data_IF_552534716067
#
_entry.id   IF_552534716067
#
_cell.length_a   1.000
_cell.length_b   1.000
_cell.length_c   1.000
_cell.angle_alpha   90.00
_cell.angle_beta   90.00
_cell.angle_gamma   90.00
#
_symmetry.space_group_name_H-M   'P 1'
#
loop_
_entity.id
_entity.type
_entity.pdbx_description
1 polymer ?
#
# COMPACT_ATOMS: atom_id res chain seq x y z
N UNK A 1 10.19 -16.17 -22.17
CA UNK A 1 9.26 -16.50 -21.64
C UNK A 1 9.14 -16.22 -20.47
N UNK A 2 7.99 -15.19 -20.09
CA UNK A 2 7.74 -14.26 -18.98
C UNK A 2 7.05 -15.62 -18.27
N UNK A 3 8.01 -15.79 -16.53
CA UNK A 3 7.39 -16.45 -15.71
C UNK A 3 5.74 -16.59 -15.72
N UNK A 4 5.23 -17.30 -15.51
CA UNK A 4 3.95 -17.28 -14.79
C UNK A 4 3.79 -15.93 -13.66
N UNK A 5 4.68 -16.11 -12.54
CA UNK A 5 4.21 -15.01 -11.90
C UNK A 5 4.69 -13.55 -12.00
N UNK A 6 5.32 -13.07 -13.42
CA UNK A 6 5.29 -11.66 -13.65
C UNK A 6 4.36 -11.29 -14.83
N UNK A 7 3.94 -12.56 -15.26
CA UNK A 7 2.59 -12.33 -16.13
C UNK A 7 1.25 -11.72 -15.68
N UNK A 8 1.36 -12.39 -14.19
CA UNK A 8 0.00 -12.04 -13.05
C UNK A 8 0.18 -10.79 -12.53
N UNK A 9 1.61 -10.50 -12.23
CA UNK A 9 1.71 -9.65 -11.82
C UNK A 9 1.38 -8.00 -12.89
N UNK A 10 2.04 -8.25 -13.84
CA UNK A 10 1.84 -7.49 -15.44
C UNK A 10 0.17 -7.38 -14.99
N UNK A 11 -0.46 -8.27 -15.14
CA UNK A 11 -1.98 -8.14 -15.42
C UNK A 11 -2.44 -7.44 -14.35
N UNK A 12 -2.44 -7.75 -13.26
CA UNK A 12 -3.03 -7.24 -12.34
C UNK A 12 -2.80 -5.37 -12.00
N UNK A 13 -1.30 -5.08 -12.16
CA UNK A 13 -1.36 -3.76 -12.54
C UNK A 13 -2.18 -3.25 -13.57
N UNK A 14 -2.18 -3.46 -14.54
CA UNK A 14 -2.96 -2.99 -15.65
C UNK A 14 -4.56 -3.01 -15.49
N UNK A 15 -5.04 -3.85 -14.95
CA UNK A 15 -6.23 -3.84 -14.49
C UNK A 15 -6.74 -2.96 -13.63
N UNK A 16 -5.62 -2.86 -12.32
CA UNK A 16 -6.50 -1.86 -11.60
C UNK A 16 -5.62 -0.37 -11.97
N UNK A 17 -5.03 -0.43 -13.19
CA UNK A 17 -4.74 0.70 -13.94
C UNK A 17 -5.82 1.61 -14.72
N UNK A 18 -5.93 0.66 -15.34
CA UNK A 18 -7.66 0.86 -16.37
C UNK A 18 -8.88 1.08 -15.46
N UNK A 19 -9.28 0.24 -13.96
CA UNK A 19 -10.50 0.34 -13.69
C UNK A 19 -10.04 1.46 -12.89
N UNK A 20 -8.62 2.19 -12.00
CA UNK A 20 -8.80 3.57 -11.16
C UNK A 20 -8.70 4.65 -12.71
N UNK A 21 -8.17 4.26 -13.64
CA UNK A 21 -8.57 5.72 -14.73
C UNK A 21 -10.17 5.79 -15.00
N UNK A 22 -10.94 4.43 -15.19
CA UNK A 22 -12.51 4.33 -15.73
C UNK A 22 -13.03 4.78 -14.57
N UNK A 23 -12.76 4.94 -13.17
CA UNK A 23 -14.02 5.12 -12.12
C UNK A 23 -13.61 6.09 -12.04
N UNK A 24 -12.10 6.89 -11.60
CA UNK A 24 -12.16 8.37 -11.70
C UNK A 24 -11.83 9.23 -12.84
N UNK A 25 -12.44 8.97 -14.08
CA UNK A 25 -12.56 9.68 -15.39
C UNK A 25 -13.19 10.61 -15.12
N UNK A 26 -14.57 11.04 -14.87
CA UNK A 26 -14.84 11.82 -14.59
C UNK A 26 -14.31 13.15 -13.41
N UNK A 27 -13.55 12.65 -12.40
CA UNK A 27 -13.31 13.61 -11.38
C UNK A 27 -11.73 13.76 -12.11
N UNK A 28 -10.86 13.07 -12.71
CA UNK A 28 -9.66 13.63 -13.41
C UNK A 28 -9.72 14.30 -14.63
N UNK A 29 -11.12 14.58 -15.33
CA UNK A 29 -11.41 15.50 -16.23
C UNK A 29 -12.44 16.84 -15.67
N UNK A 30 -12.40 16.77 -14.44
CA UNK A 30 -13.11 17.98 -13.69
C UNK A 30 -12.08 18.44 -13.47
N UNK A 31 -10.65 17.56 -12.42
CA UNK A 31 -9.96 18.30 -11.66
C UNK A 31 -9.12 19.42 -12.91
N UNK A 32 -8.95 20.47 -12.09
CA UNK A 32 -7.85 21.69 -12.92
C UNK A 32 -6.37 21.57 -12.44
N UNK A 33 -5.43 21.74 -13.28
CA UNK A 33 -3.90 21.82 -13.35
C UNK A 33 -3.32 20.48 -12.49
N UNK A 34 -2.85 21.02 -10.81
CA UNK A 34 -2.32 20.08 -9.88
C UNK A 34 -2.97 19.26 -9.01
N UNK A 35 -4.62 19.31 -9.07
CA UNK A 35 -5.53 18.84 -8.38
C UNK A 35 -5.58 17.18 -9.24
N UNK A 36 -5.34 17.30 -10.51
CA UNK A 36 -5.20 15.96 -10.97
C UNK A 36 -4.01 14.97 -10.32
N UNK A 37 -3.00 15.72 -10.12
CA UNK A 37 -2.30 14.35 -9.13
C UNK A 37 -2.44 13.83 -7.73
N UNK A 38 -3.59 14.96 -6.77
CA UNK A 38 -4.00 14.36 -6.27
C UNK A 38 -4.91 13.08 -6.10
N UNK A 39 -5.65 13.61 -7.32
CA UNK A 39 -6.79 12.59 -7.77
C UNK A 39 -6.19 11.40 -8.48
N UNK A 40 -5.18 11.15 -9.34
CA UNK A 40 -4.29 10.02 -9.66
C UNK A 40 -3.45 9.59 -8.34
N UNK A 41 -3.09 9.86 -7.28
CA UNK A 41 -2.10 9.72 -6.43
C UNK A 41 -2.95 8.36 -5.67
N UNK A 42 -4.18 8.14 -5.12
CA UNK A 42 -4.57 6.78 -4.82
C UNK A 42 -4.54 5.69 -6.29
N UNK A 43 -4.26 6.23 -7.43
CA UNK A 43 -4.30 5.14 -8.36
C UNK A 43 -2.82 4.60 -8.21
N UNK A 44 -1.60 5.24 -8.42
CA UNK A 44 -0.74 5.34 -8.65
C UNK A 44 0.21 4.38 -6.67
N UNK A 45 -0.76 4.69 -6.10
CA UNK A 45 -0.42 3.63 -4.76
C UNK A 45 -1.12 2.49 -4.96
N UNK A 46 -2.34 2.56 -5.81
CA UNK A 46 -3.04 0.84 -5.99
C UNK A 46 -2.14 0.09 -6.54
N UNK A 47 -1.66 0.55 -7.81
CA UNK A 47 -1.06 0.03 -8.91
C UNK A 47 -0.03 -0.95 -7.99
N UNK A 48 0.89 -0.15 -7.84
CA UNK A 48 2.22 -1.07 -7.01
C UNK A 48 1.54 -2.02 -6.13
N UNK A 49 0.58 -1.94 -5.29
CA UNK A 49 0.73 -2.81 -4.59
C UNK A 49 -0.12 -3.58 -5.19
N UNK A 50 -1.22 -3.96 -5.98
CA UNK A 50 -1.58 -4.87 -7.05
C UNK A 50 -0.87 -5.70 -7.63
N UNK A 51 0.61 -5.22 -8.27
CA UNK A 51 1.64 -6.17 -8.78
C UNK A 51 2.37 -6.49 -7.75
N UNK A 52 2.29 -6.36 -6.74
CA UNK A 52 3.17 -7.00 -5.65
C UNK A 52 2.48 -8.05 -4.84
N UNK A 53 1.11 -7.93 -4.91
CA UNK A 53 0.28 -9.02 -4.45
C UNK A 53 0.26 -10.30 -4.73
N UNK A 54 0.45 -10.58 -6.00
CA UNK A 54 0.87 -12.11 -6.49
C UNK A 54 1.96 -12.48 -6.04
N UNK A 55 3.04 -11.79 -5.64
CA UNK A 55 4.53 -12.73 -5.50
C UNK A 55 4.26 -13.25 -4.39
N UNK A 56 2.94 -12.88 -3.07
CA UNK A 56 3.30 -13.31 -2.09
C UNK A 56 2.47 -14.81 -1.69
N UNK A 57 1.46 -14.71 -3.00
CA UNK A 57 0.90 -15.81 -2.98
C UNK A 57 1.70 -17.39 -3.54
N UNK A 58 2.51 -16.83 -4.59
CA UNK A 58 3.73 -17.78 -5.60
C UNK A 58 4.90 -18.53 -4.74
N UNK A 59 5.20 -17.31 -3.94
CA UNK A 59 6.53 -17.73 -3.36
C UNK A 59 6.76 -18.27 -2.27
N UNK A 60 6.33 -19.59 -2.30
CA UNK A 60 7.14 -20.95 -1.02
C UNK A 60 8.91 -20.75 -0.91
N UNK A 61 9.16 -20.36 -1.87
CA UNK A 61 11.12 -20.51 -1.69
C UNK A 61 11.45 -19.30 -1.25
N UNK A 62 11.04 -17.96 -1.66
CA UNK A 62 11.22 -16.47 -1.06
C UNK A 62 10.76 -16.44 -0.07
N UNK A 63 9.71 -16.06 0.47
CA UNK A 63 9.05 -16.00 1.80
C UNK A 63 9.17 -16.65 3.15
N UNK A 64 9.10 -17.76 2.76
CA UNK A 64 9.13 -18.64 3.95
C UNK A 64 11.25 -18.67 4.41
N UNK A 65 11.63 -18.57 3.71
CA UNK A 65 13.12 -17.83 4.22
C UNK A 65 12.98 -16.54 5.11
N UNK A 66 12.26 -15.72 4.60
CA UNK A 66 12.31 -14.31 5.36
C UNK A 66 11.31 -14.49 6.79
N UNK A 67 10.40 -15.12 6.64
CA UNK A 67 9.55 -15.15 8.46
C UNK A 67 10.15 -15.86 9.42
N UNK A 68 10.50 -15.34 10.08
CA UNK A 68 11.36 -15.79 11.44
C UNK A 68 11.18 -17.05 12.13
N UNK A 69 11.99 -18.04 12.54
CA UNK A 69 12.10 -19.59 12.27
C UNK A 69 10.84 -19.99 13.30
N UNK A 70 10.15 -18.82 14.66
CA UNK A 70 9.70 -18.77 15.64
C UNK A 70 8.28 -18.87 14.94
N UNK A 71 7.62 -18.39 14.16
CA UNK A 71 6.28 -18.43 13.96
C UNK A 71 5.54 -19.37 13.44
N UNK A 72 4.56 -20.05 14.20
CA UNK A 72 3.99 -21.08 13.12
C UNK A 72 2.77 -20.45 11.80
N UNK A 73 2.44 -21.73 11.12
CA UNK A 73 2.02 -21.12 10.34
C UNK A 73 2.76 -20.34 8.47
N UNK A 74 3.84 -20.47 8.62
CA UNK A 74 4.82 -19.34 7.72
C UNK A 74 4.43 -19.54 6.48
N UNK A 75 3.28 -19.83 6.41
CA UNK A 75 2.52 -20.19 5.04
C UNK A 75 1.71 -18.97 4.85
N UNK A 76 0.54 -19.37 5.98
CA UNK A 76 0.00 -17.76 5.91
C UNK A 76 -0.10 -17.04 6.01
N UNK A 77 1.29 -15.77 7.06
CA UNK A 77 1.39 -14.76 6.99
C UNK A 77 1.93 -14.13 5.28
N UNK A 78 2.64 -14.95 4.09
CA UNK A 78 2.45 -14.38 3.02
C UNK A 78 1.07 -14.21 2.59
N UNK A 79 0.15 -15.21 2.39
CA UNK A 79 -1.16 -15.15 2.00
C UNK A 79 -1.73 -14.07 2.39
N UNK A 80 -1.76 -13.93 3.79
CA UNK A 80 -2.46 -12.91 4.46
C UNK A 80 -1.82 -11.64 4.39
N UNK A 81 -0.57 -11.24 3.70
CA UNK A 81 -0.13 -10.08 3.44
C UNK A 81 -0.19 -9.96 1.91
N UNK A 82 -0.50 -10.69 1.23
CA UNK A 82 -0.83 -10.68 -0.30
C UNK A 82 -2.45 -10.37 -0.60
N UNK A 83 -3.54 -10.61 0.34
CA UNK A 83 -4.13 -10.40 0.56
C UNK A 83 -4.77 -8.78 1.11
N UNK A 84 -4.08 -8.65 2.14
CA UNK A 84 -3.85 -7.32 2.50
C UNK A 84 -4.08 -6.35 1.38
N UNK A 85 -2.74 -6.52 0.77
CA UNK A 85 -2.54 -5.48 -0.26
C UNK A 85 -3.15 -5.17 -1.36
N UNK A 86 -4.09 -6.62 -1.95
CA UNK A 86 -4.68 -6.34 -3.18
C UNK A 86 -6.46 -5.56 -2.41
N UNK A 87 -6.46 -6.06 -1.04
CA UNK A 87 -7.78 -5.27 -0.31
C UNK A 87 -7.31 -3.59 -0.02
N UNK A 88 -6.24 -3.18 -0.20
CA UNK A 88 -5.78 -2.11 -0.01
C UNK A 88 -5.65 -1.39 -1.70
N UNK A 89 -5.33 -1.90 -2.59
CA UNK A 89 -5.00 -1.73 -3.45
C UNK A 89 -6.69 -1.58 -4.06
N UNK A 90 -8.03 -2.34 -3.93
CA UNK A 90 -9.32 -2.25 -3.92
C UNK A 90 -9.92 -0.96 -3.12
N UNK A 91 -9.48 -1.05 -2.18
CA UNK A 91 -10.03 0.08 -1.42
C UNK A 91 -9.84 1.23 -2.26
N UNK A 92 -8.42 1.55 -2.23
CA UNK A 92 -7.41 2.74 -2.31
C UNK A 92 -8.61 2.97 -3.95
N UNK A 93 -8.43 2.81 -5.09
CA UNK A 93 -8.88 2.59 -6.49
C UNK A 93 -10.43 2.74 -6.12
N UNK A 94 -11.45 2.52 -5.10
CA UNK A 94 -12.46 2.49 -5.03
C UNK A 94 -12.81 3.39 -4.62
N UNK A 95 -11.76 4.19 -3.72
CA UNK A 95 -11.70 5.52 -2.51
C UNK A 95 -12.57 5.16 -1.42
N UNK A 96 -12.97 4.09 -1.39
CA UNK A 96 -13.54 3.55 -0.28
C UNK A 96 -12.78 3.47 1.08
N UNK A 97 -13.31 3.63 2.46
CA UNK A 97 -12.63 3.45 3.62
C UNK A 97 -10.31 3.53 3.58
N UNK A 98 -9.92 4.85 2.51
CA UNK A 98 -8.96 5.22 2.00
C UNK A 98 -8.10 4.98 3.69
N UNK A 99 -8.30 5.96 4.53
CA UNK A 99 -7.84 6.27 5.82
C UNK A 99 -7.79 4.89 6.30
N UNK A 100 -8.48 3.74 6.97
CA UNK A 100 -8.29 2.64 7.42
C UNK A 100 -7.68 1.79 6.60
N UNK A 101 -7.68 1.79 5.41
CA UNK A 101 -6.55 0.76 4.44
C UNK A 101 -5.39 1.29 4.45
N UNK A 102 -5.35 3.11 4.26
CA UNK A 102 -3.89 3.49 4.35
C UNK A 102 -3.34 3.24 5.57
N UNK A 103 -3.91 3.60 6.95
CA UNK A 103 -3.11 3.14 8.72
C UNK A 103 -2.83 2.24 8.31
N UNK A 104 -3.45 0.92 8.00
CA UNK A 104 -3.22 -0.47 8.47
C UNK A 104 -1.96 -0.89 7.26
N UNK A 105 -2.02 -0.06 5.69
CA UNK A 105 -1.37 -0.44 5.41
C UNK A 105 0.19 0.04 5.63
N UNK A 106 0.61 1.38 6.21
CA UNK A 106 1.49 1.81 6.85
C UNK A 106 2.05 1.01 8.04
N UNK A 107 1.26 0.68 8.69
CA UNK A 107 1.02 0.06 9.67
C UNK A 107 1.95 -1.30 9.30
N UNK A 108 1.40 -2.06 7.99
CA UNK A 108 2.08 -3.35 7.54
C UNK A 108 3.84 -3.09 7.72
N UNK A 109 3.90 -2.13 6.77
CA UNK A 109 5.16 -2.03 6.05
C UNK A 109 6.17 -1.24 7.45
N UNK A 110 5.74 -0.67 8.34
CA UNK A 110 6.47 -0.55 9.57
C UNK A 110 6.78 -1.81 10.33
N UNK A 111 5.75 -2.65 10.24
CA UNK A 111 5.97 -4.00 11.16
C UNK A 111 7.06 -4.89 10.51
N UNK A 112 6.88 -4.89 9.20
CA UNK A 112 7.57 -5.07 8.04
C UNK A 112 9.42 -5.09 8.55
N UNK A 113 9.73 -3.35 8.77
CA UNK A 113 11.13 -2.82 9.16
C UNK A 113 11.59 -2.97 10.04
N UNK A 114 10.68 -3.60 11.27
CA UNK A 114 10.98 -3.24 12.67
C UNK A 114 11.25 -5.16 12.82
N UNK A 115 10.33 -5.94 12.52
CA UNK A 115 10.58 -7.25 12.45
C UNK A 115 11.59 -7.82 11.86
N UNK A 116 11.50 -7.58 10.48
CA UNK A 116 12.36 -8.16 8.99
C UNK A 116 13.74 -7.14 9.39
N UNK A 117 13.53 -5.86 8.78
CA UNK A 117 14.83 -5.74 8.31
C UNK A 117 15.77 -5.06 9.16
N UNK A 118 15.28 -4.33 10.51
CA UNK A 118 15.71 -4.00 11.10
C UNK A 118 17.20 -4.97 12.12
N UNK A 119 16.11 -6.33 12.24
CA UNK A 119 17.17 -7.60 13.29
C UNK A 119 18.02 -7.77 11.81
N UNK A 120 17.77 -8.10 10.75
CA UNK A 120 18.53 -8.09 9.35
C UNK A 120 19.79 -7.39 9.18
N UNK A 121 19.56 -5.59 9.57
CA UNK A 121 20.30 -5.05 9.24
C UNK A 121 21.46 -4.96 10.29
N UNK A 122 21.17 -5.38 11.71
CA UNK A 122 21.94 -5.19 12.86
C UNK A 122 23.00 -6.53 11.89
N UNK A 123 22.46 -7.79 12.02
CA UNK A 123 22.98 -8.78 12.03
C UNK A 123 24.27 -8.51 10.45
N UNK A 124 23.67 -8.38 9.59
CA UNK A 124 24.44 -7.73 8.48
C UNK A 124 24.74 -6.33 7.90
N UNK A 125 25.50 -5.45 8.57
CA UNK A 125 25.04 -3.99 8.37
C UNK A 125 26.01 -3.65 7.18
N UNK A 126 26.84 -4.18 6.62
CA UNK A 126 27.33 -4.19 4.83
C UNK A 126 26.87 -4.31 4.90
N UNK A 127 25.41 -4.96 4.76
CA UNK A 127 24.85 -5.44 2.98
C UNK A 127 23.75 -3.81 3.04
N UNK A 128 24.23 -3.62 2.22
CA UNK A 128 23.39 -1.92 1.30
C UNK A 128 21.89 -2.78 0.86
N UNK A 129 21.45 -3.96 0.67
CA UNK A 129 20.43 -4.23 0.18
C UNK A 129 19.28 -4.24 1.17
N UNK A 130 19.89 -4.52 2.54
CA UNK A 130 18.84 -4.99 3.61
C UNK A 130 18.47 -2.87 4.34
N UNK A 131 19.39 -2.53 4.07
CA UNK A 131 19.62 -0.88 4.29
C UNK A 131 18.23 -0.56 3.44
N UNK A 132 18.37 -0.62 2.31
CA UNK A 132 17.54 -0.05 1.09
C UNK A 132 16.28 -0.41 1.35
N UNK A 133 15.86 -1.99 1.20
CA UNK A 133 14.66 -2.24 1.72
C UNK A 133 14.12 -1.30 2.85
N UNK A 134 14.56 -1.59 3.97
CA UNK A 134 14.45 -1.24 5.21
C UNK A 134 13.85 0.29 5.00
N UNK A 135 14.49 1.20 4.36
CA UNK A 135 14.14 2.29 3.97
C UNK A 135 13.30 2.58 3.18
N UNK A 136 12.94 1.70 1.84
CA UNK A 136 11.74 1.99 0.95
C UNK A 136 10.77 1.57 1.77
N UNK A 137 10.44 0.53 2.37
CA UNK A 137 9.29 0.13 3.18
C UNK A 137 9.07 0.89 4.32
N UNK A 138 9.76 1.93 5.01
CA UNK A 138 9.96 3.47 5.86
C UNK A 138 8.94 4.41 5.29
N UNK A 139 9.78 4.46 3.83
CA UNK A 139 8.85 5.48 3.15
C UNK A 139 7.44 5.16 2.64
N UNK A 140 7.50 4.05 2.46
CA UNK A 140 6.21 3.66 1.85
C UNK A 140 5.19 3.57 3.41
N UNK A 141 5.45 3.30 4.55
CA UNK A 141 4.63 3.59 5.58
C UNK A 141 4.59 5.14 5.57
N UNK A 142 5.62 5.97 5.65
CA UNK A 142 5.18 7.17 5.90
C UNK A 142 3.97 7.82 4.67
N UNK A 143 4.27 7.67 3.61
CA UNK A 143 3.34 7.63 2.75
C UNK A 143 2.08 7.27 2.75
N UNK A 144 2.24 6.02 3.31
CA UNK A 144 0.42 5.87 3.33
C UNK A 144 -0.23 5.98 4.25
N UNK A 145 0.37 6.24 5.40
CA UNK A 145 0.31 7.65 7.08
C UNK A 145 -0.39 8.73 6.36
N UNK A 146 0.99 9.51 5.38
CA UNK A 146 0.67 11.12 4.49
C UNK A 146 -0.95 10.45 4.33
N UNK A 147 -1.24 9.92 3.37
CA UNK A 147 -2.39 9.86 2.62
C UNK A 147 -3.59 9.64 3.91
N UNK A 148 -3.48 9.02 4.76
CA UNK A 148 -4.43 8.64 5.85
C UNK A 148 -4.93 9.80 6.67
N UNK A 149 -3.88 10.76 6.99
CA UNK A 149 -3.91 12.33 7.43
C UNK A 149 -4.63 13.35 6.71
N UNK A 150 -4.48 13.17 4.92
CA UNK A 150 -5.32 13.57 4.74
C UNK A 150 -6.75 13.47 4.06
N UNK A 151 -7.17 12.30 4.62
CA UNK A 151 -8.48 12.04 4.60
C UNK A 151 -9.58 12.52 5.84
N UNK A 152 -10.42 13.86 5.88
CA UNK A 152 -11.26 14.10 7.39
C UNK A 152 -11.36 13.24 7.72
N UNK A 153 -11.39 13.02 8.87
CA UNK A 153 -12.22 11.92 10.18
C UNK A 153 -13.89 12.41 9.94
N UNK A 154 -14.42 11.32 10.05
CA UNK A 154 -15.93 11.45 9.92
C UNK A 154 -16.44 11.49 11.36
N UNK A 155 -15.37 11.85 11.79
CA UNK A 155 -15.31 12.33 13.49
C UNK A 155 -15.43 13.81 14.27
N UNK A 156 -14.79 14.29 12.63
CA UNK A 156 -14.55 16.01 12.84
C UNK A 156 -16.27 16.21 13.00
N UNK A 157 -16.86 16.64 14.18
CA UNK A 157 -18.26 17.41 13.51
C UNK A 157 -17.66 18.49 12.63
N UNK A 158 -19.06 18.79 12.36
CA UNK A 158 -19.50 20.46 11.47
C UNK A 158 -19.18 21.31 12.34
N UNK A 159 -18.19 21.74 12.30
CA UNK A 159 -17.51 22.93 12.75
C UNK A 159 -18.43 24.06 13.18
N UNK A 160 -19.78 24.29 14.24
CA UNK A 160 -21.00 25.22 14.19
C UNK A 160 -20.48 26.75 13.61
N UNK A 161 -21.64 26.88 12.82
CA UNK A 161 -21.40 28.05 11.63
C UNK A 161 -22.03 29.08 12.94
N UNK A 162 -20.90 29.82 13.23
CA UNK A 162 -20.72 31.17 14.12
C UNK A 162 -21.57 32.10 13.20
N UNK A 163 -22.75 31.78 13.43
CA UNK A 163 -23.39 33.44 12.98
C UNK A 163 -23.57 34.07 13.54
N UNK A 164 -22.44 34.91 13.51
CA UNK A 164 -22.05 36.76 13.94
C UNK A 164 -22.32 37.25 12.93
N UNK A 165 -24.07 37.89 12.79
CA UNK A 165 -24.93 38.63 12.45
C UNK A 165 -25.73 39.25 13.53
N UNK A 166 -25.78 39.93 13.99
CA UNK A 166 -26.15 40.52 15.57
C UNK A 166 -25.96 41.88 15.60
#
# INVERSE_FOLDING_TARGET
MLSPTNFWMCFAGLIYLAAGVLILRKEISAARGWDKLITLGCICVAVPLAVFAPEHFRGPMFVQNVVPSWMPARAFWPCFVGCALLAAATSLTVRKFVRLSSTLLGLMFFLFVCMIYIPSALAHPKNRFVWAYALRDLSFAGGAWALAGLQPDCIVEPRPRNNRNG
#
